data_IF_604652272615
#
_entry.id   IF_604652272615
#
_cell.length_a   1.000
_cell.length_b   1.000
_cell.length_c   1.000
_cell.angle_alpha   90.00
_cell.angle_beta   90.00
_cell.angle_gamma   90.00
#
_symmetry.space_group_name_H-M   'P 1'
#
loop_
_entity.id
_entity.type
_entity.pdbx_description
1 polymer ?
#
# COMPACT_ATOMS: atom_id res chain seq x y z
N UNK A 1 13.33 11.68 -14.61
CA UNK A 1 13.84 11.31 -13.48
C UNK A 1 14.44 12.04 -12.79
N UNK A 2 14.42 11.93 -11.59
CA UNK A 2 14.44 12.80 -10.11
C UNK A 2 15.58 13.10 -10.46
N UNK A 3 16.31 14.53 -10.01
CA UNK A 3 18.11 15.14 -9.94
C UNK A 3 18.26 14.01 -8.31
N UNK A 4 19.81 13.72 -8.42
CA UNK A 4 20.02 13.05 -7.68
C UNK A 4 20.76 13.64 -6.22
N UNK A 5 19.82 13.36 -5.13
CA UNK A 5 20.25 13.93 -3.69
C UNK A 5 21.90 14.16 -3.56
N UNK A 6 22.80 15.15 -2.51
CA UNK A 6 24.16 15.33 -2.69
C UNK A 6 24.53 13.65 -2.07
N UNK A 7 23.42 13.32 -0.57
CA UNK A 7 23.89 12.42 -0.10
C UNK A 7 24.12 11.24 -0.78
N UNK A 8 22.90 11.08 -2.57
CA UNK A 8 23.06 10.04 -3.25
C UNK A 8 24.36 9.73 -3.67
N UNK A 9 24.70 10.96 -4.11
CA UNK A 9 26.19 11.64 -5.24
C UNK A 9 27.02 11.47 -4.25
N UNK A 10 26.86 11.53 -2.84
CA UNK A 10 28.58 10.99 -2.27
C UNK A 10 28.38 9.39 -1.81
N UNK A 11 27.44 9.06 -1.62
CA UNK A 11 27.31 7.40 -1.88
C UNK A 11 27.95 7.02 -2.78
N UNK A 12 27.45 7.27 -4.02
CA UNK A 12 28.07 6.77 -5.72
C UNK A 12 29.81 6.95 -5.54
N UNK A 13 30.09 8.04 -4.83
CA UNK A 13 31.67 8.10 -5.06
C UNK A 13 32.68 7.62 -3.98
N UNK A 14 31.42 7.14 -2.85
CA UNK A 14 32.50 6.73 -1.33
C UNK A 14 32.76 5.00 -1.66
N UNK A 15 34.20 5.00 -1.59
CA UNK A 15 34.71 3.07 -1.78
C UNK A 15 34.74 3.01 -3.10
N UNK A 16 35.52 1.49 -2.93
CA UNK A 16 34.46 0.52 -4.15
C UNK A 16 33.54 -0.51 -4.08
N UNK A 17 32.99 -0.07 -4.91
CA UNK A 17 32.14 -1.26 -4.97
C UNK A 17 32.25 -2.89 -5.07
N UNK A 18 33.24 -3.31 -4.74
CA UNK A 18 33.94 -4.50 -4.92
C UNK A 18 33.54 -5.32 -3.35
N UNK A 19 33.69 -3.80 -2.48
CA UNK A 19 33.51 -3.94 -0.76
C UNK A 19 32.00 -3.56 -0.16
N UNK A 20 31.30 -3.55 -1.54
CA UNK A 20 29.63 -3.37 -1.09
C UNK A 20 29.43 -1.64 -0.36
N UNK A 21 30.06 -0.76 -1.22
CA UNK A 21 30.30 0.85 -1.08
C UNK A 21 29.82 1.22 -3.17
N UNK A 22 30.33 2.40 -2.31
CA UNK A 22 29.86 3.03 -4.10
C UNK A 22 28.91 2.85 -4.52
N UNK A 23 28.72 2.84 -5.69
CA UNK A 23 28.02 2.16 -6.61
C UNK A 23 26.74 1.13 -6.27
N UNK A 24 27.59 0.16 -5.85
CA UNK A 24 27.01 -0.76 -5.12
C UNK A 24 26.00 -0.58 -4.13
N UNK A 25 26.25 0.00 -3.06
CA UNK A 25 25.46 0.69 -1.75
C UNK A 25 24.26 1.73 -2.27
N UNK A 26 24.91 2.37 -3.13
CA UNK A 26 23.56 3.08 -4.40
C UNK A 26 22.24 2.34 -4.95
N UNK A 27 22.63 1.38 -5.57
CA UNK A 27 21.78 0.64 -6.10
C UNK A 27 21.09 0.24 -4.90
N UNK A 28 21.12 -0.76 -3.45
CA UNK A 28 20.79 -1.41 -2.80
C UNK A 28 19.96 -0.19 -1.96
N UNK A 29 20.50 0.73 -1.90
CA UNK A 29 19.11 1.97 -1.63
C UNK A 29 18.32 2.26 -2.41
N UNK A 30 18.51 2.48 -3.69
CA UNK A 30 17.77 2.97 -4.73
C UNK A 30 16.54 2.31 -4.85
N UNK A 31 16.87 0.22 -4.78
CA UNK A 31 15.90 -0.73 -4.73
C UNK A 31 14.80 -0.23 -3.53
N UNK A 32 14.91 0.03 -2.28
CA UNK A 32 14.07 0.08 -1.59
C UNK A 32 13.12 1.89 -1.85
N UNK A 33 13.70 3.01 -2.47
CA UNK A 33 12.39 3.67 -2.64
C UNK A 33 11.46 3.01 -3.77
N UNK A 34 10.46 3.58 -3.86
CA UNK A 34 8.95 3.83 -4.11
C UNK A 34 9.54 4.31 -5.70
N UNK A 35 8.86 3.58 -7.17
CA UNK A 35 8.96 4.40 -8.52
C UNK A 35 8.57 6.26 -8.21
N UNK A 36 7.44 6.17 -7.59
CA UNK A 36 7.29 7.57 -7.73
C UNK A 36 8.17 8.72 -6.90
N UNK A 37 9.41 8.16 -6.07
CA UNK A 37 10.23 8.87 -5.42
C UNK A 37 11.39 8.99 -6.64
N UNK A 38 11.52 8.11 -7.74
CA UNK A 38 12.54 8.27 -8.66
C UNK A 38 12.07 8.52 -10.03
N UNK A 39 10.85 9.17 -9.74
CA UNK A 39 10.27 9.89 -11.17
C UNK A 39 9.46 10.30 -11.39
N UNK A 40 9.09 11.71 -11.72
CA UNK A 40 8.21 12.57 -12.03
C UNK A 40 6.92 12.53 -12.45
N UNK A 41 6.65 11.29 -13.26
CA UNK A 41 5.46 10.61 -14.05
C UNK A 41 5.87 8.98 -14.65
N UNK A 42 4.33 8.51 -14.21
CA UNK A 42 4.79 7.07 -14.53
C UNK A 42 5.32 6.87 -16.07
N UNK A 43 6.46 6.15 -16.43
CA UNK A 43 6.91 5.77 -17.89
C UNK A 43 5.91 4.57 -18.40
N UNK A 44 5.79 4.08 -17.85
CA UNK A 44 5.02 2.56 -18.24
C UNK A 44 3.66 2.09 -17.60
N UNK A 45 2.82 1.33 -18.51
CA UNK A 45 0.96 1.87 -18.13
C UNK A 45 1.02 0.71 -17.15
N UNK A 46 2.06 0.11 -16.97
CA UNK A 46 1.64 -1.55 -15.44
C UNK A 46 2.26 0.42 -14.45
N UNK A 47 2.39 1.15 -14.05
CA UNK A 47 2.71 2.00 -13.34
C UNK A 47 1.40 3.20 -12.99
N UNK A 48 0.52 3.06 -14.42
CA UNK A 48 -1.06 3.94 -14.08
C UNK A 48 -1.87 3.79 -12.84
N UNK A 49 -1.77 2.15 -12.47
CA UNK A 49 -2.31 1.77 -11.68
C UNK A 49 -1.52 2.15 -10.25
N UNK A 50 -2.33 2.62 -8.96
CA UNK A 50 -1.53 2.80 -7.61
C UNK A 50 -0.58 3.84 -7.86
N UNK A 51 -0.19 5.37 -8.78
CA UNK A 51 0.82 5.56 -8.81
C UNK A 51 -0.05 6.68 -8.01
N UNK A 52 0.61 7.21 -7.00
CA UNK A 52 0.55 8.49 -5.90
C UNK A 52 -0.56 7.96 -5.05
N UNK A 53 -0.80 6.84 -4.94
CA UNK A 53 -1.87 6.18 -3.98
C UNK A 53 -1.67 6.63 -2.65
N UNK A 54 -0.66 6.24 -2.25
CA UNK A 54 -0.24 7.32 -0.82
C UNK A 54 -0.43 8.90 -0.69
N UNK A 55 -0.54 9.48 -1.69
CA UNK A 55 -1.07 10.94 -1.18
C UNK A 55 -2.70 10.84 -1.14
N UNK A 56 -3.32 9.61 -1.46
CA UNK A 56 -4.59 10.05 -1.30
C UNK A 56 -4.79 9.54 0.30
N UNK A 57 -5.56 10.42 1.41
CA UNK A 57 -6.00 9.65 2.66
C UNK A 57 -6.41 8.20 3.04
N UNK A 58 -5.60 7.55 3.28
CA UNK A 58 -5.68 6.13 4.11
C UNK A 58 -6.97 6.04 4.84
N UNK A 59 -7.42 6.63 5.41
CA UNK A 59 -9.02 6.62 6.10
C UNK A 59 -9.85 5.80 5.33
N UNK A 60 -9.94 4.55 5.07
CA UNK A 60 -11.10 4.02 4.71
C UNK A 60 -12.37 4.19 5.88
N UNK A 61 -12.96 5.07 5.17
CA UNK A 61 -14.14 4.92 5.84
C UNK A 61 -14.91 4.02 5.28
N UNK A 62 -15.45 3.77 5.73
CA UNK A 62 -16.54 2.88 5.51
C UNK A 62 -17.44 3.60 5.62
N UNK A 63 -18.41 3.73 4.69
CA UNK A 63 -19.44 4.28 3.89
C UNK A 63 -20.41 4.61 5.05
N UNK A 64 -20.44 5.54 5.99
CA UNK A 64 -21.72 5.89 7.29
C UNK A 64 -23.01 5.15 6.63
N UNK A 65 -23.42 5.23 5.42
CA UNK A 65 -24.58 4.63 4.92
C UNK A 65 -24.50 3.27 3.86
N UNK A 66 -23.78 2.74 3.72
CA UNK A 66 -23.56 2.20 2.53
C UNK A 66 -23.88 0.75 3.04
N UNK A 67 -23.63 -0.25 2.08
CA UNK A 67 -24.28 -1.39 1.57
C UNK A 67 -23.42 -2.90 2.87
N UNK A 68 -22.65 -2.25 3.90
CA UNK A 68 -22.55 -3.38 4.79
C UNK A 68 -23.64 -3.60 5.87
N UNK A 69 -24.56 -2.66 5.21
CA UNK A 69 -26.24 -3.51 5.96
C UNK A 69 -26.60 -4.97 5.56
N UNK A 70 -26.27 -4.92 4.06
CA UNK A 70 -26.76 -5.98 3.16
C UNK A 70 -26.12 -7.28 3.57
N UNK A 71 -24.87 -7.01 3.10
CA UNK A 71 -23.59 -7.98 3.33
C UNK A 71 -24.22 -8.66 5.38
N UNK A 72 -24.70 -8.09 5.74
CA UNK A 72 -24.75 -7.90 7.47
C UNK A 72 -25.73 -9.36 7.94
N UNK A 73 -26.92 -8.73 7.22
CA UNK A 73 -27.89 -9.06 7.06
C UNK A 73 -28.43 -10.43 6.21
N UNK A 74 -27.55 -10.55 4.92
CA UNK A 74 -27.82 -11.43 4.10
C UNK A 74 -26.43 -12.83 3.93
N UNK A 75 -25.45 -12.27 4.11
CA UNK A 75 -23.82 -13.66 4.58
C UNK A 75 -23.86 -13.65 5.82
N UNK A 76 -24.21 -12.91 6.90
CA UNK A 76 -23.66 -13.38 8.28
C UNK A 76 -25.10 -13.76 8.76
N UNK A 77 -24.73 -15.56 9.49
CA UNK A 77 -25.88 -15.57 10.43
C UNK A 77 -26.21 -15.23 11.02
N UNK A 78 -27.07 -14.62 11.81
CA UNK A 78 -27.42 -14.13 13.30
C UNK A 78 -26.98 -14.75 14.37
N UNK A 79 -26.74 -15.60 14.65
CA UNK A 79 -26.34 -16.59 16.00
C UNK A 79 -25.30 -17.58 15.35
N UNK A 80 -24.53 -16.94 14.27
CA UNK A 80 -23.25 -17.52 13.79
C UNK A 80 -23.35 -18.76 13.34
N UNK A 81 -22.19 -19.55 13.19
CA UNK A 81 -22.46 -20.84 12.94
C UNK A 81 -22.60 -21.87 13.55
N UNK A 82 -22.52 -21.79 14.81
CA UNK A 82 -23.56 -22.52 15.74
C UNK A 82 -24.62 -22.19 16.62
N UNK A 83 -26.13 -22.69 15.78
CA UNK A 83 -27.17 -22.03 15.86
C UNK A 83 -27.64 -22.76 17.34
N UNK A 84 -27.47 -21.58 18.04
CA UNK A 84 -28.26 -21.93 19.41
C UNK A 84 -29.53 -21.43 19.77
N UNK A 85 -30.99 -21.74 19.50
CA UNK A 85 -32.70 -20.66 19.05
C UNK A 85 -32.72 -20.16 20.93
N UNK A 86 -32.78 -18.65 20.22
CA UNK A 86 -32.84 -17.59 21.08
C UNK A 86 -34.53 -17.54 20.99
N UNK A 87 -34.93 -17.46 21.51
CA UNK A 87 -36.81 -16.88 21.73
C UNK A 87 -36.52 -15.91 21.02
N UNK A 88 -36.06 -15.08 20.90
CA UNK A 88 -36.12 -13.88 19.76
C UNK A 88 -35.87 -14.25 18.46
N UNK A 89 -35.16 -15.24 18.11
CA UNK A 89 -35.71 -15.34 16.63
C UNK A 89 -36.81 -15.71 16.17
N UNK A 90 -37.58 -15.93 16.66
CA UNK A 90 -39.48 -16.30 16.38
C UNK A 90 -39.85 -14.51 16.18
N UNK A 91 -39.08 -13.36 16.79
CA UNK A 91 -39.78 -12.34 16.79
C UNK A 91 -39.46 -11.21 15.34
N UNK A 92 -39.26 -11.69 14.48
CA UNK A 92 -39.28 -11.55 13.08
C UNK A 92 -40.51 -11.22 12.01
#
# INVERSE_FOLDING_TARGET
>A
MRPVSPQTKEALFQGFSKEGRGRHLYLRRRVQKGPEEKFDFPLLSSWDYGWRLGDYDREYRSPANGRSGIVRNTFYARNGIFHFPSPTDRLG
#
